data_IF_339706903290
#
_entry.id   IF_339706903290
#
_cell.length_a   1.000
_cell.length_b   1.000
_cell.length_c   1.000
_cell.angle_alpha   90.00
_cell.angle_beta   90.00
_cell.angle_gamma   90.00
#
_symmetry.space_group_name_H-M   'P 1'
#
loop_
_entity.id
_entity.type
_entity.pdbx_description
1 polymer ?
#
# COMPACT_ATOMS: atom_id res chain seq x y z
N UNK A 1 8.71 -22.55 -15.15
CA UNK A 1 9.66 -21.58 -14.96
C UNK A 1 10.43 -22.36 -13.96
N UNK A 2 11.47 -22.68 -13.47
CA UNK A 2 12.28 -22.92 -12.29
C UNK A 2 12.54 -22.00 -11.82
N UNK A 3 12.64 -21.97 -10.18
CA UNK A 3 13.14 -20.81 -9.52
C UNK A 3 13.93 -21.13 -8.36
N UNK A 4 15.38 -20.78 -8.52
CA UNK A 4 16.41 -21.29 -7.45
C UNK A 4 16.21 -20.58 -6.23
N UNK A 5 16.17 -20.15 -5.19
CA UNK A 5 16.27 -19.40 -3.68
C UNK A 5 17.59 -19.84 -3.52
N UNK A 6 17.97 -18.30 -2.67
CA UNK A 6 19.42 -18.43 -1.86
C UNK A 6 19.21 -19.04 -0.62
N UNK A 7 20.44 -19.16 0.00
CA UNK A 7 20.27 -19.43 1.39
C UNK A 7 19.66 -18.28 2.39
N UNK A 8 19.08 -18.38 3.70
CA UNK A 8 18.41 -17.51 4.33
C UNK A 8 19.67 -17.59 5.79
N UNK A 9 20.90 -17.03 5.88
CA UNK A 9 22.05 -16.32 6.17
C UNK A 9 21.93 -15.39 7.99
N UNK A 10 22.79 -15.96 8.76
CA UNK A 10 22.64 -14.96 9.99
C UNK A 10 23.18 -13.52 9.29
N UNK A 11 23.29 -12.66 10.60
CA UNK A 11 24.06 -11.65 10.63
C UNK A 11 25.38 -11.41 9.88
N UNK A 12 26.16 -12.42 10.52
CA UNK A 12 27.57 -12.44 9.98
C UNK A 12 27.94 -13.37 8.24
N UNK A 13 26.42 -13.63 7.81
CA UNK A 13 26.34 -14.08 6.23
C UNK A 13 26.86 -15.09 6.36
N UNK A 14 26.88 -16.34 7.97
CA UNK A 14 26.80 -17.45 7.61
C UNK A 14 25.34 -18.34 7.21
N UNK A 15 25.14 -19.65 6.67
CA UNK A 15 23.96 -20.28 6.52
C UNK A 15 22.96 -20.44 7.76
N UNK A 16 22.35 -20.46 8.19
CA UNK A 16 21.47 -20.80 9.38
C UNK A 16 21.39 -22.26 9.48
N UNK A 17 21.34 -22.70 10.43
CA UNK A 17 21.19 -24.22 10.89
C UNK A 17 20.95 -24.49 11.89
N UNK A 18 20.01 -25.58 12.52
CA UNK A 18 19.88 -25.81 13.87
C UNK A 18 20.90 -26.41 14.33
N UNK A 19 22.15 -27.19 14.11
CA UNK A 19 23.18 -27.07 14.11
C UNK A 19 24.17 -26.74 14.84
N UNK A 20 24.60 -25.42 13.94
CA UNK A 20 25.31 -24.74 14.47
C UNK A 20 24.68 -23.53 15.43
N UNK A 21 23.24 -23.50 16.04
CA UNK A 21 22.42 -22.74 16.57
C UNK A 21 22.49 -21.24 16.61
N UNK A 22 22.91 -21.25 15.08
CA UNK A 22 22.43 -19.27 14.43
C UNK A 22 20.84 -19.69 14.01
N UNK A 23 20.32 -19.90 14.85
CA UNK A 23 18.83 -20.14 14.30
C UNK A 23 17.94 -18.72 14.86
N UNK A 24 17.31 -18.22 14.23
CA UNK A 24 16.60 -17.78 14.52
C UNK A 24 14.81 -18.27 14.31
N UNK A 25 14.01 -18.50 15.60
CA UNK A 25 12.93 -19.26 15.31
C UNK A 25 11.49 -18.18 14.26
N UNK A 26 11.40 -18.59 13.47
CA UNK A 26 10.45 -17.92 12.56
C UNK A 26 9.06 -17.48 13.58
N UNK A 27 8.66 -18.25 14.30
CA UNK A 27 7.49 -18.00 15.34
C UNK A 27 7.92 -16.75 16.28
N UNK A 28 8.73 -16.23 16.90
CA UNK A 28 9.53 -15.12 17.51
C UNK A 28 9.35 -14.24 16.73
N UNK A 29 9.43 -14.42 15.46
CA UNK A 29 9.29 -13.22 14.20
C UNK A 29 8.11 -12.97 14.23
N UNK A 30 7.73 -13.59 13.68
CA UNK A 30 5.97 -13.50 13.48
C UNK A 30 4.88 -13.01 15.00
N UNK A 31 5.59 -13.68 16.25
CA UNK A 31 4.90 -12.97 17.03
C UNK A 31 5.18 -11.67 17.45
N UNK A 32 6.74 -10.83 17.11
CA UNK A 32 7.23 -9.66 17.46
C UNK A 32 6.81 -8.74 15.99
N UNK A 33 6.52 -9.07 15.06
CA UNK A 33 6.80 -8.31 13.80
C UNK A 33 5.41 -8.51 13.22
N UNK A 34 4.51 -9.72 12.67
CA UNK A 34 3.62 -10.47 12.03
C UNK A 34 4.29 -11.14 11.04
N UNK A 35 3.42 -11.43 10.13
CA UNK A 35 3.39 -12.44 9.34
C UNK A 35 3.84 -11.02 7.41
N UNK A 36 3.49 -10.27 7.43
CA UNK A 36 3.76 -9.22 6.59
C UNK A 36 4.75 -8.51 6.43
N UNK A 37 5.20 -8.61 7.46
CA UNK A 37 6.73 -7.84 8.01
C UNK A 37 7.68 -8.40 7.43
N UNK A 38 7.77 -10.08 7.59
CA UNK A 38 8.42 -11.20 7.43
C UNK A 38 8.39 -11.39 5.55
N UNK A 39 7.41 -11.18 4.99
CA UNK A 39 7.31 -11.72 3.72
C UNK A 39 7.70 -10.07 3.17
N UNK A 40 7.24 -8.98 3.27
CA UNK A 40 7.82 -7.64 2.67
C UNK A 40 9.54 -7.73 2.95
N UNK A 41 10.25 -8.07 4.20
CA UNK A 41 11.52 -8.76 3.90
C UNK A 41 11.83 -9.43 2.76
N UNK A 42 11.66 -10.57 2.87
CA UNK A 42 12.17 -11.53 2.12
C UNK A 42 12.31 -11.24 0.60
N UNK A 43 10.71 -10.82 0.26
CA UNK A 43 10.35 -10.45 -1.06
C UNK A 43 11.00 -9.25 -1.41
N UNK A 44 10.99 -7.79 -0.72
CA UNK A 44 11.60 -6.85 -0.97
C UNK A 44 13.11 -5.71 -0.86
N UNK A 45 14.25 -6.99 -0.03
CA UNK A 45 15.24 -6.65 0.43
C UNK A 45 16.43 -7.10 -0.28
N UNK A 46 15.82 -8.18 -1.48
CA UNK A 46 17.11 -9.04 -2.66
C UNK A 46 16.33 -9.84 -3.26
N UNK A 47 16.84 -10.20 -4.21
CA UNK A 47 16.25 -11.25 -5.23
C UNK A 47 16.46 -12.54 -4.48
N UNK A 48 15.40 -13.36 -4.88
CA UNK A 48 14.95 -14.47 -4.00
C UNK A 48 15.94 -15.66 -4.18
N UNK A 49 16.81 -14.76 -5.27
CA UNK A 49 18.01 -15.98 -5.48
C UNK A 49 19.60 -15.77 -5.04
N UNK A 50 19.37 -14.90 -4.32
CA UNK A 50 20.58 -14.21 -3.39
C UNK A 50 20.12 -14.48 -2.38
N UNK A 51 21.54 -14.79 -1.27
CA UNK A 51 21.10 -15.17 0.21
C UNK A 51 21.03 -14.01 1.03
N UNK A 52 19.97 -14.34 1.53
CA UNK A 52 19.37 -12.97 2.94
C UNK A 52 20.26 -13.11 4.07
N UNK A 53 20.58 -12.36 4.81
CA UNK A 53 21.01 -12.17 5.59
C UNK A 53 19.48 -11.47 7.10
N UNK A 54 19.14 -12.21 7.61
CA UNK A 54 17.95 -12.14 8.89
C UNK A 54 18.36 -12.10 9.80
N UNK A 55 17.56 -11.31 10.13
CA UNK A 55 17.77 -11.01 11.81
C UNK A 55 16.60 -9.99 12.24
N UNK A 56 16.14 -10.19 13.67
CA UNK A 56 15.19 -9.44 13.85
C UNK A 56 14.77 -8.44 13.68
N UNK A 57 15.99 -7.42 13.77
CA UNK A 57 15.90 -5.55 13.81
C UNK A 57 15.81 -5.34 12.10
N UNK A 58 16.69 -6.53 11.26
CA UNK A 58 16.09 -5.92 9.68
C UNK A 58 14.75 -5.96 9.50
N UNK A 59 14.26 -6.92 10.09
CA UNK A 59 12.86 -7.34 9.48
C UNK A 59 12.05 -6.15 10.56
N UNK A 60 12.44 -5.98 11.68
CA UNK A 60 11.70 -4.29 12.13
C UNK A 60 12.10 -2.98 11.27
N UNK A 61 12.67 -3.09 10.59
CA UNK A 61 13.41 -1.71 9.77
C UNK A 61 12.53 -1.91 8.38
N UNK A 62 12.65 -3.05 8.17
CA UNK A 62 11.41 -3.24 6.28
C UNK A 62 10.02 -2.62 6.90
N UNK A 63 9.46 -3.45 8.21
CA UNK A 63 8.12 -3.16 8.50
C UNK A 63 7.82 -1.38 8.67
N UNK A 64 8.77 -0.79 9.34
CA UNK A 64 9.17 0.65 9.29
C UNK A 64 8.90 1.37 8.30
N UNK A 65 9.82 1.36 7.31
CA UNK A 65 10.16 1.86 6.15
C UNK A 65 8.83 1.91 4.87
N UNK A 66 8.15 0.48 5.41
CA UNK A 66 6.87 0.24 4.10
C UNK A 66 5.86 -0.03 5.14
N UNK A 67 5.07 -0.91 5.84
CA UNK A 67 4.17 -0.97 6.21
C UNK A 67 3.43 0.16 7.25
N UNK A 68 4.17 0.43 8.71
CA UNK A 68 4.08 1.60 9.49
C UNK A 68 3.91 3.16 8.40
N UNK A 69 4.70 3.38 7.50
CA UNK A 69 4.07 4.82 6.85
C UNK A 69 2.71 4.50 5.93
N UNK A 70 2.88 3.40 5.35
CA UNK A 70 1.87 3.18 4.69
C UNK A 70 0.67 3.15 5.71
N UNK A 71 0.50 2.32 6.82
CA UNK A 71 -0.54 3.02 7.76
C UNK A 71 -0.42 4.31 8.29
N UNK A 72 0.39 4.84 8.36
CA UNK A 72 0.38 6.73 8.72
C UNK A 72 -0.14 6.85 7.67
N UNK A 73 -0.34 6.98 6.63
CA UNK A 73 -1.30 7.58 5.59
C UNK A 73 -1.97 6.96 5.79
N UNK A 74 -3.30 6.16 5.69
CA UNK A 74 -4.29 5.02 5.85
C UNK A 74 -5.04 6.05 6.81
N UNK A 75 -4.27 5.98 7.93
CA UNK A 75 -4.73 6.68 9.71
C UNK A 75 -5.38 7.93 9.29
N UNK A 76 -4.45 8.70 8.61
CA UNK A 76 -4.26 10.25 8.50
C UNK A 76 -5.99 9.94 7.67
N UNK A 77 -5.72 9.78 6.13
CA UNK A 77 -7.32 9.62 5.32
C UNK A 77 -8.61 9.05 6.13
N UNK A 78 -8.89 8.25 7.30
CA UNK A 78 -9.18 7.61 8.22
C UNK A 78 -10.07 8.62 9.01
N UNK A 79 -9.34 9.31 9.81
CA UNK A 79 -9.27 10.62 11.06
C UNK A 79 -10.06 11.61 9.95
N UNK A 80 -9.56 12.21 9.03
CA UNK A 80 -9.96 13.43 8.53
C UNK A 80 -10.84 13.35 7.62
N UNK A 81 -11.33 12.18 7.06
CA UNK A 81 -12.29 11.52 5.71
C UNK A 81 -13.81 11.29 7.42
N UNK A 82 -13.56 10.87 8.46
CA UNK A 82 -14.24 10.75 9.45
C UNK A 82 -14.97 12.27 10.20
N UNK A 83 -13.71 13.26 10.42
CA UNK A 83 -14.31 13.94 11.17
C UNK A 83 -14.89 15.30 10.22
N UNK A 84 -15.16 15.31 8.70
CA UNK A 84 -15.69 16.00 7.63
C UNK A 84 -16.39 15.14 7.06
N UNK A 85 -16.99 14.01 7.51
CA UNK A 85 -18.34 13.28 6.85
C UNK A 85 -17.70 12.86 5.31
N UNK A 86 -16.61 12.43 4.70
CA UNK A 86 -16.02 12.57 3.20
C UNK A 86 -16.85 10.82 3.67
N UNK A 87 -17.51 10.43 2.74
CA UNK A 87 -17.37 8.92 2.14
C UNK A 87 -17.69 9.03 0.81
N UNK A 88 -17.11 8.08 0.34
CA UNK A 88 -16.99 7.84 -1.16
C UNK A 88 -18.17 6.87 -1.46
N UNK A 89 -19.11 6.13 -0.63
CA UNK A 89 -20.12 5.57 -0.73
C UNK A 89 -21.56 6.50 -0.75
N UNK A 90 -21.61 7.80 -0.54
CA UNK A 90 -23.06 8.15 0.04
C UNK A 90 -23.60 8.22 -1.25
N UNK A 91 -25.00 7.97 -0.82
CA UNK A 91 -26.20 8.70 -1.85
C UNK A 91 -26.34 7.29 -3.21
N UNK A 92 -25.29 6.01 -3.58
CA UNK A 92 -26.15 5.37 -4.29
C UNK A 92 -25.32 3.86 -3.70
N UNK A 93 -26.17 2.99 -3.78
CA UNK A 93 -25.87 1.51 -2.86
C UNK A 93 -26.42 0.71 -3.82
N UNK A 94 -26.33 1.46 -5.06
CA UNK A 94 -26.62 0.45 -6.91
C UNK A 94 -25.11 0.32 -7.66
N UNK A 95 -23.46 1.31 -7.35
CA UNK A 95 -22.49 1.13 -7.96
C UNK A 95 -21.84 0.08 -7.90
N UNK A 96 -22.10 -0.91 -8.37
CA UNK A 96 -21.24 -2.00 -8.26
C UNK A 96 -20.24 -2.09 -9.34
N UNK A 97 -19.99 -0.98 -9.66
CA UNK A 97 -18.49 -0.45 -10.65
C UNK A 97 -17.91 0.77 -10.40
N UNK A 98 -16.35 1.22 -9.99
CA UNK A 98 -16.15 2.12 -9.22
C UNK A 98 -15.93 2.75 -11.42
N UNK A 99 -16.82 3.41 -11.99
CA UNK A 99 -17.12 3.85 -12.90
C UNK A 99 -17.32 5.54 -12.78
N UNK A 100 -16.00 5.71 -12.77
CA UNK A 100 -15.81 7.54 -12.63
C UNK A 100 -16.96 8.23 -13.15
N UNK A 101 -17.64 7.94 -13.62
CA UNK A 101 -18.42 8.63 -14.53
C UNK A 101 -20.08 9.10 -13.48
N UNK A 102 -19.88 8.10 -12.90
CA UNK A 102 -21.28 7.76 -12.15
C UNK A 102 -20.83 8.11 -10.42
N UNK A 103 -20.29 7.99 -10.69
CA UNK A 103 -19.10 8.94 -9.29
C UNK A 103 -19.34 10.71 -9.57
N UNK A 104 -19.01 11.00 -10.49
CA UNK A 104 -19.01 12.21 -11.13
C UNK A 104 -19.84 13.20 -10.89
N UNK A 105 -20.88 12.51 -10.75
CA UNK A 105 -22.42 13.27 -11.13
C UNK A 105 -23.03 13.55 -9.66
N UNK A 106 -22.54 13.01 -8.90
CA UNK A 106 -23.71 13.10 -6.99
C UNK A 106 -22.66 13.41 -6.34
N UNK A 107 -21.44 13.63 -5.68
CA UNK A 107 -20.42 13.60 -4.57
C UNK A 107 -19.75 14.40 -4.35
N UNK A 108 -19.59 15.34 -5.98
CA UNK A 108 -18.06 16.30 -5.70
C UNK A 108 -16.74 15.72 -6.23
N UNK A 109 -16.66 14.71 -7.19
CA UNK A 109 -15.90 14.28 -7.82
C UNK A 109 -15.72 14.93 -9.01
N UNK A 110 -14.09 15.01 -9.09
CA UNK A 110 -13.63 15.93 -10.06
C UNK A 110 -12.80 14.80 -11.22
N UNK A 111 -12.81 14.92 -12.65
CA UNK A 111 -12.08 14.70 -13.43
C UNK A 111 -10.66 14.86 -13.00
N UNK A 112 -9.94 13.89 -13.09
CA UNK A 112 -8.62 13.65 -12.82
C UNK A 112 -7.66 14.63 -13.41
N UNK A 113 -8.02 15.23 -14.69
CA UNK A 113 -7.46 16.50 -15.36
C UNK A 113 -7.91 17.49 -15.25
N UNK A 114 -8.58 18.02 -14.33
CA UNK A 114 -8.99 19.04 -13.65
C UNK A 114 -8.66 18.99 -12.13
N UNK A 115 -8.04 18.39 -11.70
CA UNK A 115 -7.46 18.28 -10.08
C UNK A 115 -6.59 19.57 -9.97
N UNK A 116 -5.80 19.87 -9.12
CA UNK A 116 -4.70 20.40 -8.57
C UNK A 116 -3.57 19.22 -9.25
N UNK A 117 -2.43 20.29 -9.08
CA UNK A 117 -1.03 19.65 -10.13
C UNK A 117 -0.80 18.16 -9.07
N UNK A 118 -0.70 18.46 -7.78
CA UNK A 118 -0.27 17.62 -7.24
C UNK A 118 -1.11 16.25 -6.95
N UNK A 119 -2.45 16.34 -7.10
CA UNK A 119 -3.43 15.46 -7.57
C UNK A 119 -3.32 14.97 -8.49
N UNK A 120 -2.76 15.30 -9.88
CA UNK A 120 -2.18 14.53 -11.23
C UNK A 120 -1.18 13.90 -11.18
N UNK A 121 -0.20 14.53 -10.23
CA UNK A 121 0.96 14.05 -10.45
C UNK A 121 0.83 12.54 -9.69
N UNK A 122 0.57 12.50 -8.28
CA UNK A 122 0.35 11.47 -7.36
C UNK A 122 -0.84 10.20 -8.14
N UNK A 123 -1.63 10.79 -9.30
CA UNK A 123 -2.27 9.38 -10.04
C UNK A 123 -1.38 8.93 -10.87
N UNK A 124 -0.99 9.97 -11.66
CA UNK A 124 -0.15 9.34 -12.68
C UNK A 124 1.14 8.50 -11.79
N UNK A 125 1.73 9.19 -10.75
CA UNK A 125 2.64 8.28 -9.88
C UNK A 125 2.07 6.87 -10.12
N UNK A 126 0.64 6.64 -9.09
CA UNK A 126 -0.04 5.55 -9.33
C UNK A 126 0.26 4.82 -10.35
N UNK A 127 -0.24 5.12 -11.72
CA UNK A 127 -0.48 4.37 -12.89
C UNK A 127 1.44 3.88 -13.21
N UNK A 128 2.38 4.54 -13.47
CA UNK A 128 3.20 3.98 -13.13
C UNK A 128 3.55 2.87 -12.38
N UNK A 129 3.92 3.27 -11.46
CA UNK A 129 3.80 2.48 -10.62
C UNK A 129 3.20 1.16 -10.46
N UNK A 130 1.89 1.28 -10.81
CA UNK A 130 1.01 -0.34 -11.29
C UNK A 130 1.72 -0.87 -12.40
N UNK A 131 2.09 -0.22 -13.75
CA UNK A 131 2.78 -0.62 -14.65
C UNK A 131 4.11 -1.50 -14.56
N UNK A 132 4.68 -0.53 -13.67
CA UNK A 132 5.94 -1.05 -13.12
C UNK A 132 6.01 -2.66 -12.16
N UNK A 133 4.97 -2.66 -11.53
CA UNK A 133 4.79 -3.90 -10.46
C UNK A 133 4.37 -5.14 -11.43
N UNK A 134 3.48 -4.67 -12.37
CA UNK A 134 2.24 -5.90 -13.15
C UNK A 134 3.57 -6.33 -13.92
N UNK A 135 4.19 -5.20 -14.72
CA UNK A 135 4.96 -5.94 -15.67
C UNK A 135 7.16 -6.73 -15.03
N UNK A 136 7.09 -6.23 -14.00
CA UNK A 136 8.44 -6.87 -12.72
C UNK A 136 7.52 -7.94 -12.22
N UNK A 137 6.58 -8.15 -11.62
CA UNK A 137 6.12 -9.59 -11.60
C UNK A 137 6.07 -10.47 -12.58
N UNK A 138 5.45 -10.66 -14.12
CA UNK A 138 5.02 -11.13 -14.81
C UNK A 138 6.43 -12.04 -15.34
N UNK A 139 7.61 -11.07 -14.68
CA UNK A 139 8.90 -11.36 -15.01
C UNK A 139 9.91 -12.30 -13.40
N UNK A 140 8.90 -12.18 -12.75
CA UNK A 140 9.14 -12.80 -11.45
C UNK A 140 10.35 -11.91 -10.78
N UNK A 141 10.12 -10.53 -10.97
CA UNK A 141 11.14 -9.71 -10.53
C UNK A 141 10.74 -8.65 -9.86
N UNK A 142 10.38 -9.46 -8.50
CA UNK A 142 10.00 -9.30 -7.05
C UNK A 142 10.42 -8.25 -6.62
N UNK A 143 11.81 -8.09 -6.54
CA UNK A 143 12.81 -6.92 -6.28
C UNK A 143 12.52 -5.33 -6.60
N UNK A 144 12.11 -5.56 -8.10
CA UNK A 144 11.65 -4.65 -8.73
C UNK A 144 10.46 -3.94 -8.60
N UNK A 145 9.58 -4.53 -7.89
CA UNK A 145 7.92 -4.65 -8.26
C UNK A 145 8.29 -4.17 -6.53
N UNK A 146 9.16 -4.59 -5.40
CA UNK A 146 8.41 -4.07 -4.10
C UNK A 146 9.45 -2.77 -4.05
N UNK A 147 10.50 -2.40 -4.76
CA UNK A 147 11.25 -0.85 -5.19
C UNK A 147 10.08 0.22 -5.32
N UNK A 148 9.40 -0.25 -6.63
CA UNK A 148 8.55 0.51 -6.89
C UNK A 148 7.22 0.96 -5.86
N UNK A 149 6.75 -0.17 -5.12
CA UNK A 149 5.96 -0.01 -3.88
C UNK A 149 6.40 0.95 -3.12
N UNK A 150 7.60 0.45 -2.53
CA UNK A 150 8.27 1.54 -1.83
C UNK A 150 8.31 3.20 -2.17
N UNK A 151 9.02 3.23 -3.07
CA UNK A 151 9.06 4.72 -3.83
C UNK A 151 7.64 4.85 -3.44
N UNK A 152 6.99 4.65 -4.50
CA UNK A 152 5.58 5.40 -4.29
C UNK A 152 4.94 5.77 -3.23
N UNK A 153 5.15 4.66 -2.10
CA UNK A 153 4.36 4.76 -0.86
C UNK A 153 5.51 5.86 0.17
N UNK A 154 6.65 6.24 -0.01
CA UNK A 154 7.76 7.89 -0.38
C UNK A 154 7.11 8.58 -0.56
N UNK A 155 6.66 8.66 -2.09
CA UNK A 155 6.17 9.78 -2.28
C UNK A 155 4.24 10.32 -2.13
N UNK A 156 3.92 9.07 -1.92
CA UNK A 156 2.44 9.57 -0.82
C UNK A 156 2.53 9.96 -0.17
N UNK A 157 3.54 9.45 0.95
CA UNK A 157 3.55 10.35 2.21
C UNK A 157 4.35 11.32 2.49
N UNK A 158 5.39 11.69 2.14
CA UNK A 158 6.28 12.88 2.30
C UNK A 158 6.47 14.08 1.38
N UNK A 159 5.47 13.71 -0.11
CA UNK A 159 4.79 14.72 -0.67
C UNK A 159 3.92 15.15 -0.48
N UNK A 160 2.93 14.08 -1.58
CA UNK A 160 1.47 14.37 -1.48
C UNK A 160 0.42 14.75 0.01
N UNK A 161 0.58 13.95 0.56
CA UNK A 161 0.29 14.04 2.15
C UNK A 161 0.90 15.20 2.83
N UNK A 162 2.12 14.77 3.02
CA UNK A 162 2.83 16.06 3.70
C UNK A 162 2.10 17.66 3.09
N UNK A 163 2.75 17.58 2.15
CA UNK A 163 2.69 19.24 1.93
C UNK A 163 0.94 19.31 1.13
N UNK A 164 -0.14 18.36 1.28
CA UNK A 164 -1.14 18.93 1.25
C UNK A 164 -2.16 18.66 2.29
N UNK A 165 -1.36 18.99 3.69
CA UNK A 165 -1.99 18.70 4.94
C UNK A 165 -3.34 20.06 5.09
N UNK A 166 -2.84 21.29 4.32
CA UNK A 166 -3.42 22.44 4.70
C UNK A 166 -4.83 22.28 4.13
N UNK A 167 -4.75 21.21 2.85
CA UNK A 167 -6.03 21.15 2.25
C UNK A 167 -7.27 20.18 3.46
N UNK A 168 -6.30 19.12 3.67
CA UNK A 168 -7.66 18.55 4.63
C UNK A 168 -8.05 19.21 5.83
N UNK A 169 -7.56 20.04 6.47
CA UNK A 169 -7.68 21.25 7.79
C UNK A 169 -8.25 22.36 7.33
N UNK A 170 -8.36 22.37 6.42
CA UNK A 170 -9.53 23.80 5.77
C UNK A 170 -10.66 23.24 5.97
N UNK A 171 -11.44 24.45 6.74
CA UNK A 171 -13.09 24.27 6.93
C UNK A 171 -13.51 23.81 5.72
N UNK A 172 -14.68 23.07 6.05
CA UNK A 172 -15.97 23.32 4.57
C UNK A 172 -15.65 21.52 3.95
N UNK A 173 -16.19 21.11 3.27
CA UNK A 173 -15.68 20.42 2.00
C UNK A 173 -16.12 21.39 0.21
N UNK A 174 -15.18 21.92 0.71
CA UNK A 174 -14.82 23.11 -0.72
C UNK A 174 -14.11 22.11 -1.99
N UNK A 175 -14.00 22.31 -2.97
CA UNK A 175 -13.94 21.54 -3.97
C UNK A 175 -12.93 21.12 -4.11
N UNK A 176 -11.41 21.92 -3.56
CA UNK A 176 -9.88 21.62 -3.49
C UNK A 176 -10.06 20.50 -2.46
N UNK A 177 -10.37 20.61 -1.54
CA UNK A 177 -10.15 19.54 -0.45
C UNK A 177 -11.37 18.13 -0.72
N UNK A 178 -12.42 17.91 -1.66
CA UNK A 178 -12.76 16.92 -2.06
C UNK A 178 -11.93 16.11 -2.84
N UNK A 179 -11.26 17.18 -3.81
CA UNK A 179 -10.51 16.71 -4.77
C UNK A 179 -9.08 15.93 -4.36
N UNK A 180 -9.15 16.20 -3.04
CA UNK A 180 -7.77 15.94 -2.29
C UNK A 180 -8.02 14.84 -0.99
N UNK A 181 -9.27 14.40 -0.86
CA UNK A 181 -10.04 12.96 -0.49
C UNK A 181 -10.05 12.20 -1.78
N UNK A 182 -10.92 12.41 -2.75
CA UNK A 182 -10.78 11.79 -4.31
C UNK A 182 -9.42 10.94 -4.14
N UNK A 183 -8.68 11.65 -4.16
CA UNK A 183 -7.55 11.36 -5.24
C UNK A 183 -6.61 10.43 -3.74
N UNK A 184 -6.72 10.71 -2.78
CA UNK A 184 -6.05 9.80 -1.16
C UNK A 184 -6.69 8.40 -1.40
N UNK A 185 -7.95 8.60 -1.75
CA UNK A 185 -9.08 7.14 -1.66
C UNK A 185 -8.72 6.78 -2.81
N UNK A 186 -8.63 7.17 -4.08
CA UNK A 186 -8.18 6.30 -5.07
C UNK A 186 -6.34 5.89 -5.28
N UNK A 187 -5.73 6.50 -4.51
CA UNK A 187 -4.47 6.03 -4.30
C UNK A 187 -4.97 4.64 -3.52
N UNK A 188 -5.30 4.75 -1.98
CA UNK A 188 -5.11 3.76 -1.37
C UNK A 188 -5.73 2.65 -1.67
N UNK A 189 -7.16 2.64 -2.36
CA UNK A 189 -8.14 1.21 -3.06
C UNK A 189 -7.38 0.71 -3.84
N UNK A 190 -6.38 1.89 -5.03
CA UNK A 190 -6.30 1.02 -5.62
C UNK A 190 -4.87 0.05 -4.93
N UNK A 191 -4.15 1.11 -4.71
CA UNK A 191 -2.96 0.89 -3.74
C UNK A 191 -3.02 -0.67 -2.73
N UNK A 192 -4.03 -1.16 -2.20
CA UNK A 192 -4.50 -1.98 -1.56
C UNK A 192 -3.95 -3.26 -2.14
N UNK A 193 -4.77 -3.73 -3.76
CA UNK A 193 -4.58 -4.67 -4.54
C UNK A 193 -3.19 -4.81 -5.13
N UNK A 194 -2.27 -3.77 -5.06
CA UNK A 194 -1.04 -3.94 -5.76
C UNK A 194 -0.36 -4.41 -4.48
N UNK A 195 -0.52 -4.18 -3.62
CA UNK A 195 0.48 -4.71 -2.44
C UNK A 195 0.21 -6.05 -2.13
N UNK A 196 -1.04 -6.68 -2.19
CA UNK A 196 -1.34 -7.89 -1.68
C UNK A 196 -0.78 -8.94 -2.10
N UNK A 197 0.01 -9.21 -3.14
CA UNK A 197 1.00 -10.41 -3.09
C UNK A 197 2.61 -10.32 -2.06
N UNK A 198 2.04 -9.06 -1.96
CA UNK A 198 3.43 -9.10 -0.34
C UNK A 198 2.93 -9.43 0.57
N UNK A 199 2.19 -8.44 1.07
CA UNK A 199 1.71 -7.91 2.37
C UNK A 199 -0.04 -8.36 2.46
N UNK A 200 -0.41 -9.82 2.09
CA UNK A 200 -1.56 -9.93 1.76
C UNK A 200 -2.93 -9.44 3.07
N UNK A 201 -2.24 -9.65 4.44
CA UNK A 201 -3.05 -9.23 5.42
C UNK A 201 -3.74 -7.68 5.58
N UNK A 202 -2.37 -7.11 5.30
CA UNK A 202 -2.51 -5.77 5.85
C UNK A 202 -3.41 -5.41 4.35
N UNK A 203 -3.24 -5.74 3.31
CA UNK A 203 -3.92 -5.55 2.24
C UNK A 203 -5.39 -5.59 1.92
N UNK A 204 -5.73 -6.91 2.70
CA UNK A 204 -7.06 -7.43 2.96
C UNK A 204 -7.58 -6.09 3.83
N UNK A 205 -7.09 -6.36 4.98
CA UNK A 205 -7.49 -5.24 6.10
C UNK A 205 -7.97 -3.64 5.10
N UNK A 206 -6.88 -3.17 4.40
CA UNK A 206 -6.93 -2.03 3.42
C UNK A 206 -8.57 -1.81 2.85
N UNK A 207 -7.91 -3.11 2.06
CA UNK A 207 -9.33 -3.59 1.31
C UNK A 207 -10.51 -3.58 1.70
N UNK A 208 -11.04 -4.45 2.84
CA UNK A 208 -12.48 -4.41 3.52
C UNK A 208 -12.85 -3.01 4.06
N UNK A 209 -11.99 -1.88 4.86
CA UNK A 209 -12.38 -1.03 5.30
C UNK A 209 -12.59 0.27 3.95
N UNK A 210 -11.79 0.39 2.45
CA UNK A 210 -11.83 1.07 1.75
C UNK A 210 -12.78 1.08 0.87
N UNK A 211 -12.73 -0.30 0.60
CA UNK A 211 -14.40 -0.86 -0.67
C UNK A 211 -15.03 -1.29 -0.56
N UNK A 212 -14.88 -2.67 0.33
CA UNK A 212 -15.90 -3.56 0.85
C UNK A 212 -16.68 -3.23 1.43
N UNK A 213 -16.27 -2.51 2.65
CA UNK A 213 -17.01 -1.57 4.09
C UNK A 213 -17.91 -0.38 3.93
N UNK A 214 -17.43 0.00 2.40
CA UNK A 214 -18.17 1.41 1.89
C UNK A 214 -18.90 1.15 1.21
N UNK A 215 -18.92 -0.07 -0.25
CA UNK A 215 -20.02 -0.43 -1.04
C UNK A 215 -20.66 -1.29 -0.66
N UNK A 216 -20.33 -2.34 0.00
CA UNK A 216 -20.76 -3.04 0.64
C UNK A 216 -20.62 -4.50 -0.36
N UNK A 217 -21.62 -5.76 -0.39
CA UNK A 217 -21.65 -7.09 -0.43
C UNK A 217 -21.31 -6.66 -2.19
N UNK A 218 -21.49 -5.93 -3.05
CA UNK A 218 -21.49 -5.56 -4.69
C UNK A 218 -20.01 -5.46 -4.65
N UNK A 219 -19.00 -5.81 -4.25
CA UNK A 219 -17.27 -5.77 -4.84
C UNK A 219 -17.22 -7.21 -4.40
N UNK A 220 -16.04 -7.84 -5.12
CA UNK A 220 -15.97 -8.99 -5.08
C UNK A 220 -14.87 -9.14 -3.77
N UNK A 221 -14.91 -10.47 -3.36
CA UNK A 221 -14.25 -10.97 -1.78
C UNK A 221 -13.03 -11.04 -2.25
N UNK A 222 -11.85 -10.47 -1.99
CA UNK A 222 -10.87 -10.71 -1.88
C UNK A 222 -9.97 -12.15 -1.89
#
# INVERSE_FOLDING_TARGET
TCIVLGHVCDEKGEKMSKSKRNYLDPNEVLDAHGADALRWYFLGQGHPWTNARFSMDRVGEAKKDFLIRLQNVWSFFVIYANIDGFNPADGNAAASTIEPESLAKSRGYSEVSTRGLMDRWVISELHSTTTTVVEALDRYDVLVAARALSDFVDGLSNWYVRTGRSRFWASGLERDKLDAYWTLYECLATFSRLIAPYVPFFAERLYQNLVVGMWGDSQPES
#
